data_IF_216872507356
#
_entry.id   IF_216872507356
#
_cell.length_a   1.000
_cell.length_b   1.000
_cell.length_c   1.000
_cell.angle_alpha   90.00
_cell.angle_beta   90.00
_cell.angle_gamma   90.00
#
_symmetry.space_group_name_H-M   'P 1'
#
loop_
_entity.id
_entity.type
_entity.pdbx_description
1 polymer ?
#
# COMPACT_ATOMS: atom_id res chain seq x y z
N UNK A 1 11.00 -1.82 0.23
CA UNK A 1 11.38 -2.52 -1.08
C UNK A 1 10.36 -2.31 -1.64
N UNK A 2 10.53 -1.85 -2.98
CA UNK A 2 9.65 -1.71 -4.22
C UNK A 2 8.93 -3.01 -4.05
N UNK A 3 7.68 -3.85 -4.20
CA UNK A 3 6.93 -5.45 -4.88
C UNK A 3 7.07 -4.86 -6.00
N UNK A 4 8.00 -5.80 -6.85
CA UNK A 4 7.67 -5.80 -8.45
C UNK A 4 6.65 -6.51 -8.81
N UNK A 5 6.21 -5.96 -9.77
CA UNK A 5 4.69 -6.15 -10.60
C UNK A 5 4.54 -7.54 -10.82
N UNK A 6 5.36 -8.06 -10.77
CA UNK A 6 5.39 -9.67 -10.92
C UNK A 6 4.70 -10.76 -9.31
N UNK A 7 5.27 -9.77 -8.54
CA UNK A 7 5.18 -10.12 -6.90
C UNK A 7 3.97 -9.73 -6.70
N UNK A 8 3.14 -8.39 -7.10
CA UNK A 8 1.51 -7.68 -6.61
C UNK A 8 0.96 -8.97 -7.64
N UNK A 9 0.92 -9.36 -9.00
CA UNK A 9 -0.09 -10.23 -9.50
C UNK A 9 0.42 -11.40 -9.07
N UNK A 10 1.07 -11.67 -8.66
CA UNK A 10 1.12 -13.34 -7.76
C UNK A 10 0.33 -13.20 -6.71
N UNK A 11 0.15 -12.39 -6.06
CA UNK A 11 -0.70 -12.13 -5.01
C UNK A 11 -1.91 -11.89 -5.14
N UNK A 12 -2.50 -11.35 -6.34
CA UNK A 12 -3.92 -11.21 -6.76
C UNK A 12 -4.71 -12.08 -6.91
N UNK A 13 -6.24 -12.56 -6.22
CA UNK A 13 -6.77 -13.45 -6.31
C UNK A 13 -7.24 -13.46 -8.27
N UNK A 14 -7.99 -14.61 -8.58
CA UNK A 14 -7.69 -15.00 -9.74
C UNK A 14 -9.09 -13.90 -10.85
N UNK A 15 -10.00 -13.60 -9.85
CA UNK A 15 -10.60 -12.55 -10.35
C UNK A 15 -10.64 -11.13 -10.83
N UNK A 16 -8.96 -10.28 -9.96
CA UNK A 16 -8.60 -9.26 -9.74
C UNK A 16 -7.59 -8.89 -10.57
N UNK A 17 -6.82 -10.63 -10.88
CA UNK A 17 -5.72 -10.56 -11.88
C UNK A 17 -5.91 -10.19 -13.22
N UNK A 18 -6.97 -10.70 -13.84
CA UNK A 18 -7.45 -10.15 -14.96
C UNK A 18 -7.52 -8.78 -15.65
N UNK A 19 -7.55 -8.10 -14.39
CA UNK A 19 -8.12 -6.54 -14.22
C UNK A 19 -6.53 -5.62 -14.05
N UNK A 20 -6.10 -6.13 -13.32
CA UNK A 20 -4.17 -6.06 -13.27
C UNK A 20 -3.98 -5.92 -14.31
N UNK A 21 -4.06 -7.21 -15.06
CA UNK A 21 -3.18 -7.07 -16.67
C UNK A 21 -3.47 -6.41 -17.54
N UNK A 22 -4.89 -5.94 -17.81
CA UNK A 22 -5.95 -5.09 -18.42
C UNK A 22 -4.62 -3.66 -18.30
N UNK A 23 -5.05 -3.32 -17.25
CA UNK A 23 -4.80 -1.63 -17.09
C UNK A 23 -3.03 -2.31 -16.54
N UNK A 24 -2.26 -2.92 -16.72
CA UNK A 24 -1.20 -2.71 -16.33
C UNK A 24 0.03 -2.40 -17.96
N UNK A 25 -1.25 -3.58 -18.91
CA UNK A 25 -0.43 -2.88 -20.57
C UNK A 25 -0.69 -1.81 -21.01
N UNK A 26 -2.14 -1.52 -20.67
CA UNK A 26 -2.44 -0.37 -20.73
C UNK A 26 -1.59 1.27 -20.39
N UNK A 27 -0.99 0.95 -19.09
CA UNK A 27 0.09 2.21 -18.52
C UNK A 27 1.04 2.37 -18.70
N UNK A 28 1.69 1.06 -19.39
CA UNK A 28 2.72 0.45 -19.75
C UNK A 28 3.28 1.11 -21.22
N UNK A 29 1.44 1.07 -22.02
CA UNK A 29 2.04 1.39 -23.50
C UNK A 29 2.05 2.81 -23.17
N UNK A 30 1.37 3.85 -22.50
CA UNK A 30 0.81 5.42 -22.24
C UNK A 30 2.55 5.96 -22.12
N UNK A 31 2.59 5.06 -20.86
CA UNK A 31 4.18 5.37 -20.46
C UNK A 31 5.75 5.22 -21.05
N UNK A 32 5.10 4.48 -22.72
CA UNK A 32 6.41 4.28 -23.39
C UNK A 32 5.95 5.22 -24.71
N UNK A 33 4.78 5.30 -24.98
CA UNK A 33 4.66 7.01 -26.14
C UNK A 33 4.79 7.95 -25.17
N UNK A 34 4.81 8.50 -23.86
CA UNK A 34 5.27 9.77 -22.98
C UNK A 34 6.65 9.29 -22.48
N UNK A 35 7.03 8.88 -22.19
CA UNK A 35 8.30 8.49 -21.77
C UNK A 35 7.99 8.80 -19.97
N UNK A 36 6.83 8.65 -19.68
CA UNK A 36 6.60 8.94 -18.49
C UNK A 36 6.18 7.59 -17.55
N UNK A 37 6.70 7.54 -16.35
CA UNK A 37 6.44 5.89 -15.68
C UNK A 37 5.26 6.78 -13.99
N UNK A 38 4.90 7.35 -14.25
CA UNK A 38 3.95 8.29 -13.05
C UNK A 38 3.09 7.67 -13.00
N UNK A 39 2.43 7.27 -14.11
CA UNK A 39 0.96 6.31 -14.59
C UNK A 39 1.30 4.73 -13.81
N UNK A 40 2.21 4.39 -14.14
CA UNK A 40 2.80 2.84 -14.10
C UNK A 40 3.24 2.82 -12.37
N UNK A 41 3.70 3.67 -12.11
CA UNK A 41 3.92 3.58 -10.37
C UNK A 41 2.47 4.13 -9.48
N UNK A 42 1.83 4.61 -9.88
CA UNK A 42 0.30 4.96 -9.55
C UNK A 42 -0.10 3.59 -9.25
N UNK A 43 -0.48 3.35 -10.39
CA UNK A 43 -1.28 1.78 -10.61
C UNK A 43 -1.19 1.40 -9.41
N UNK A 44 0.61 0.65 -9.94
CA UNK A 44 1.26 -0.23 -8.52
C UNK A 44 1.17 -0.08 -6.94
N UNK A 45 1.21 1.46 -6.57
CA UNK A 45 0.81 1.75 -5.68
C UNK A 45 -0.87 1.21 -5.20
N UNK A 46 -1.84 1.64 -6.23
CA UNK A 46 -3.10 1.04 -6.51
C UNK A 46 -3.53 0.00 -5.52
N UNK A 47 -2.83 -1.50 -6.43
CA UNK A 47 -2.97 -2.49 -6.42
C UNK A 47 -2.43 -2.86 -5.20
N UNK A 48 -0.87 -2.45 -4.64
CA UNK A 48 -0.40 -2.75 -3.91
C UNK A 48 -1.80 -3.21 -2.56
N UNK A 49 -1.93 -1.85 -2.15
CA UNK A 49 -3.27 -1.55 -1.13
C UNK A 49 -4.49 -2.92 -1.27
N UNK A 50 -4.67 -3.13 -2.56
CA UNK A 50 -5.52 -4.40 -2.78
C UNK A 50 -4.96 -5.67 -2.21
N UNK A 51 -4.06 -5.92 -2.98
CA UNK A 51 -3.09 -7.27 -2.17
C UNK A 51 -3.24 -6.91 -1.06
N UNK A 52 -2.76 -6.03 0.09
CA UNK A 52 -2.82 -5.47 1.57
C UNK A 52 -3.88 -5.68 2.11
N UNK A 53 -5.16 -5.22 1.79
CA UNK A 53 -6.54 -5.53 2.40
C UNK A 53 -7.22 -6.98 1.66
N UNK A 54 -6.92 -7.49 1.00
CA UNK A 54 -7.09 -9.04 0.63
C UNK A 54 -6.43 -9.97 1.49
N UNK A 55 -5.25 -9.67 1.94
CA UNK A 55 -4.13 -10.52 2.75
C UNK A 55 -5.08 -10.21 4.55
N UNK A 56 -5.31 -9.44 5.01
CA UNK A 56 -5.03 -8.87 6.68
C UNK A 56 -5.97 -9.35 7.74
N UNK A 57 -6.44 -10.79 8.03
CA UNK A 57 -7.21 -10.61 9.11
C UNK A 57 -6.35 -10.01 10.25
N UNK A 58 -5.36 -9.97 10.74
CA UNK A 58 -4.42 -9.62 11.20
C UNK A 58 -4.15 -8.25 11.94
N UNK A 59 -4.19 -7.39 10.40
CA UNK A 59 -4.01 -6.29 10.83
C UNK A 59 -5.70 -5.39 11.24
N UNK A 60 -6.43 -5.99 10.79
CA UNK A 60 -8.73 -5.93 11.29
C UNK A 60 -7.68 -6.13 12.87
N UNK A 61 -6.69 -7.16 13.34
CA UNK A 61 -7.08 -7.49 14.52
C UNK A 61 -6.36 -6.38 15.56
N UNK A 62 -5.13 -6.50 14.76
CA UNK A 62 -4.19 -5.13 15.23
C UNK A 62 -4.85 -3.70 15.23
N UNK A 63 -5.52 -3.40 14.08
CA UNK A 63 -6.65 -2.16 14.36
C UNK A 63 -7.47 -2.32 15.41
N UNK A 64 -8.23 -3.20 15.43
CA UNK A 64 -9.06 -3.22 16.71
C UNK A 64 -8.50 -3.57 18.37
N UNK A 65 -6.99 -3.89 18.46
CA UNK A 65 -6.58 -3.85 19.57
C UNK A 65 -5.73 -2.26 19.64
N UNK A 66 -5.45 -1.78 18.46
CA UNK A 66 -5.48 -0.05 18.85
C UNK A 66 -6.77 0.56 19.37
N UNK A 67 -7.64 0.26 18.23
CA UNK A 67 -8.73 1.08 18.70
C UNK A 67 -9.42 0.84 19.95
N UNK A 68 -9.31 -0.54 20.46
CA UNK A 68 -9.62 -0.54 21.92
C UNK A 68 -8.75 -0.03 23.05
N UNK A 69 -7.75 -0.06 22.71
CA UNK A 69 -6.79 1.10 23.62
C UNK A 69 -7.18 2.52 23.65
N UNK A 70 -7.23 2.85 22.59
CA UNK A 70 -7.40 4.34 22.50
C UNK A 70 -8.98 4.79 23.44
N UNK A 71 -9.73 3.51 23.13
CA UNK A 71 -11.54 4.06 23.22
C UNK A 71 -11.50 3.79 25.12
N UNK A 72 -10.65 2.68 25.30
CA UNK A 72 -10.35 2.66 26.72
C UNK A 72 -9.75 3.69 27.94
N UNK A 73 -9.19 4.45 27.17
CA UNK A 73 -8.49 5.95 27.43
C UNK A 73 -7.14 5.71 28.17
N UNK A 74 -6.20 4.86 27.75
CA UNK A 74 -4.78 4.29 27.47
C UNK A 74 -4.24 5.52 26.93
N UNK A 75 -3.25 5.87 27.53
CA UNK A 75 -2.11 6.75 26.83
C UNK A 75 -1.27 6.37 26.00
N UNK A 76 -1.60 6.33 25.03
CA UNK A 76 -0.68 5.97 23.94
C UNK A 76 0.35 7.13 23.08
N UNK A 77 2.01 6.54 24.20
CA UNK A 77 2.75 7.37 24.04
C UNK A 77 3.69 7.81 22.53
N UNK A 78 2.48 8.94 22.21
CA UNK A 78 2.80 10.05 20.94
C UNK A 78 3.72 10.67 21.27
N UNK A 79 4.86 10.52 20.60
CA UNK A 79 6.32 11.41 20.42
C UNK A 79 5.14 12.59 19.94
N UNK A 80 6.38 13.69 20.53
CA UNK A 80 5.87 14.67 19.49
C UNK A 80 6.79 14.94 17.96
N UNK A 81 5.62 15.28 17.30
CA UNK A 81 6.56 15.31 15.56
C UNK A 81 7.85 16.37 15.68
N UNK A 82 8.03 17.09 16.35
CA UNK A 82 9.69 17.76 16.71
C UNK A 82 10.14 16.96 17.33
N UNK A 83 10.49 15.93 18.12
CA UNK A 83 11.02 14.86 18.19
C UNK A 83 11.51 13.65 17.23
N UNK A 84 10.48 13.16 16.82
CA UNK A 84 10.68 12.33 15.95
C UNK A 84 11.26 12.97 14.24
N UNK A 85 10.97 14.07 13.93
CA UNK A 85 11.93 15.02 13.02
C UNK A 85 12.78 15.02 13.12
N UNK A 86 13.89 15.34 14.21
CA UNK A 86 15.20 15.83 14.79
C UNK A 86 15.46 14.70 14.72
N UNK A 87 15.25 13.31 15.49
CA UNK A 87 15.87 11.50 15.50
C UNK A 87 15.78 11.30 13.53
N UNK A 88 14.74 11.41 12.73
CA UNK A 88 15.38 11.24 11.12
C UNK A 88 15.80 12.05 10.19
N UNK A 89 16.47 13.35 10.73
CA UNK A 89 17.27 14.19 9.95
C UNK A 89 16.69 15.22 8.81
N UNK A 90 15.53 15.25 9.30
CA UNK A 90 14.25 15.93 8.13
C UNK A 90 13.94 17.38 8.74
#
# INVERSE_FOLDING_TARGET
MPVAPSAIRAALPPEEAGEFDREYRRVMAEATESLDLTGVLAMLRRWQRVVWSARDPEAHRRMLDQAARLSSGEDVATEPWTTTKARLGL
#
